data_IF_535948999759
#
_entry.id   IF_535948999759
#
_cell.length_a   1.000
_cell.length_b   1.000
_cell.length_c   1.000
_cell.angle_alpha   90.00
_cell.angle_beta   90.00
_cell.angle_gamma   90.00
#
_symmetry.space_group_name_H-M   'P 1'
#
loop_
_entity.id
_entity.type
_entity.pdbx_description
1 polymer ?
#
# COMPACT_ATOMS: atom_id res chain seq x y z
N UNK A 1 10.12 9.14 -71.06
CA UNK A 1 11.51 9.10 -71.70
C UNK A 1 11.93 8.59 -70.19
N UNK A 2 12.00 7.87 -69.84
CA UNK A 2 13.37 6.65 -69.69
C UNK A 2 14.39 7.24 -68.69
N UNK A 3 14.86 6.11 -67.85
CA UNK A 3 15.93 5.68 -67.65
C UNK A 3 16.89 6.06 -66.95
N UNK A 4 17.06 5.15 -65.63
CA UNK A 4 18.79 4.87 -65.45
C UNK A 4 19.25 5.86 -64.95
N UNK A 5 19.86 5.90 -63.60
CA UNK A 5 21.23 4.98 -63.35
C UNK A 5 21.22 4.32 -61.38
N UNK A 6 20.99 3.23 -62.33
CA UNK A 6 21.56 2.13 -61.30
C UNK A 6 23.44 2.41 -61.27
N UNK A 7 24.44 2.40 -60.57
CA UNK A 7 24.63 1.54 -59.44
C UNK A 7 25.69 1.49 -58.50
N UNK A 8 26.03 1.15 -57.26
CA UNK A 8 27.12 0.59 -56.95
C UNK A 8 26.84 -0.10 -55.41
N UNK A 9 26.30 -1.32 -55.33
CA UNK A 9 26.58 -2.31 -54.18
C UNK A 9 27.90 -3.14 -54.31
N UNK A 10 28.72 -2.59 -53.26
CA UNK A 10 29.93 -3.48 -52.30
C UNK A 10 29.51 -4.01 -51.67
N UNK A 11 28.69 -5.43 -51.50
CA UNK A 11 28.62 -6.55 -50.88
C UNK A 11 29.74 -7.28 -49.94
N UNK A 12 29.87 -7.73 -48.69
CA UNK A 12 29.87 -8.80 -48.24
C UNK A 12 29.34 -9.49 -46.94
N UNK A 13 29.17 -10.59 -46.82
CA UNK A 13 28.21 -12.02 -46.60
C UNK A 13 27.91 -11.65 -45.20
N UNK A 14 26.88 -12.33 -44.68
CA UNK A 14 26.61 -13.66 -45.06
C UNK A 14 26.43 -14.44 -44.39
N UNK A 15 25.86 -15.87 -43.43
CA UNK A 15 24.68 -16.46 -43.79
C UNK A 15 24.55 -16.72 -42.30
N UNK A 16 22.74 -16.91 -42.35
CA UNK A 16 22.16 -17.66 -41.25
C UNK A 16 21.01 -17.49 -40.79
N UNK A 17 19.87 -17.57 -41.60
CA UNK A 17 18.79 -17.94 -41.62
C UNK A 17 17.97 -19.22 -40.58
N UNK A 18 16.81 -17.94 -39.80
CA UNK A 18 16.06 -18.87 -39.33
C UNK A 18 14.54 -18.31 -40.04
N UNK A 19 14.24 -19.25 -40.23
CA UNK A 19 12.70 -19.37 -41.23
C UNK A 19 11.32 -19.03 -40.36
N UNK A 20 10.40 -18.29 -40.76
CA UNK A 20 8.88 -18.34 -40.53
C UNK A 20 8.32 -16.83 -39.78
N UNK A 21 7.39 -16.25 -40.21
CA UNK A 21 6.88 -15.14 -40.05
C UNK A 21 5.17 -15.69 -39.41
N UNK A 22 4.82 -14.39 -39.23
CA UNK A 22 3.55 -14.94 -38.09
C UNK A 22 3.51 -14.94 -36.23
N UNK A 23 3.46 -13.73 -35.36
CA UNK A 23 2.16 -12.56 -35.38
C UNK A 23 3.30 -11.43 -34.91
N UNK A 24 3.43 -10.23 -36.21
CA UNK A 24 3.74 -8.55 -35.32
C UNK A 24 2.82 -7.75 -36.36
N UNK A 25 1.10 -7.22 -35.91
CA UNK A 25 0.59 -6.61 -36.61
C UNK A 25 1.22 -5.79 -35.52
N UNK A 26 1.89 -4.79 -35.62
CA UNK A 26 1.69 -3.06 -35.14
C UNK A 26 0.75 -2.51 -35.92
N UNK A 27 -1.01 -2.15 -35.43
CA UNK A 27 -1.51 -1.07 -36.24
C UNK A 27 -1.06 -0.06 -34.78
N UNK A 28 -0.29 1.16 -35.42
CA UNK A 28 -0.57 2.46 -35.18
C UNK A 28 -1.13 2.83 -34.37
N UNK A 29 -0.49 3.64 -33.48
CA UNK A 29 -0.63 4.84 -32.37
C UNK A 29 -1.11 6.00 -33.54
N UNK A 30 -2.71 5.90 -33.42
CA UNK A 30 -3.11 7.44 -34.14
C UNK A 30 -4.52 8.30 -32.73
N UNK A 31 -4.56 9.40 -32.79
CA UNK A 31 -5.59 10.12 -32.49
C UNK A 31 -5.92 10.66 -30.94
N UNK A 32 -5.37 11.88 -30.78
CA UNK A 32 -6.19 12.46 -29.75
C UNK A 32 -7.41 12.55 -30.52
N UNK A 33 -8.62 12.43 -29.30
CA UNK A 33 -9.93 12.67 -28.92
C UNK A 33 -10.89 11.20 -28.76
N UNK A 34 -10.70 11.13 -26.87
CA UNK A 34 -11.30 10.30 -26.05
C UNK A 34 -11.46 10.76 -24.92
N UNK A 35 -12.94 11.15 -24.60
CA UNK A 35 -13.55 10.59 -22.79
C UNK A 35 -13.13 9.84 -22.39
N UNK A 36 -12.48 10.25 -21.36
CA UNK A 36 -11.96 9.08 -20.13
C UNK A 36 -13.00 8.14 -19.98
N UNK A 37 -12.77 6.79 -21.07
CA UNK A 37 -13.35 5.64 -20.61
C UNK A 37 -13.13 5.19 -18.48
N UNK A 38 -14.91 6.08 -18.18
CA UNK A 38 -14.28 5.84 -16.45
C UNK A 38 -14.16 4.39 -16.41
N UNK A 39 -13.33 3.76 -16.00
CA UNK A 39 -13.05 2.71 -15.25
C UNK A 39 -14.37 2.40 -14.62
N UNK A 40 -15.13 1.83 -14.54
CA UNK A 40 -16.00 1.25 -13.47
C UNK A 40 -15.49 0.38 -12.45
N UNK A 41 -15.35 1.12 -11.20
CA UNK A 41 -14.33 0.41 -10.08
C UNK A 41 -15.27 -0.79 -9.26
N UNK A 42 -15.31 -1.80 -9.39
CA UNK A 42 -16.14 -2.97 -8.44
C UNK A 42 -16.66 -2.39 -7.05
N UNK A 43 -18.30 -2.57 -7.05
CA UNK A 43 -19.03 -2.21 -5.83
C UNK A 43 -18.91 -3.09 -4.86
N UNK A 44 -18.72 -3.25 -3.49
CA UNK A 44 -19.54 -4.06 -2.79
C UNK A 44 -20.58 -3.73 -2.16
N UNK A 45 -21.54 -3.99 -2.14
CA UNK A 45 -22.51 -3.60 -0.91
C UNK A 45 -22.81 -4.29 0.22
N UNK A 46 -22.48 -3.75 1.59
CA UNK A 46 -22.88 -4.47 2.87
C UNK A 46 -24.22 -4.45 3.64
N UNK A 47 -24.71 -4.98 3.46
CA UNK A 47 -26.31 -5.56 4.17
C UNK A 47 -26.50 -5.83 5.48
N UNK A 48 -27.62 -5.69 6.09
CA UNK A 48 -27.61 -6.54 6.87
C UNK A 48 -28.63 -5.84 8.27
N UNK A 49 -29.13 -6.50 9.23
CA UNK A 49 -29.99 -5.72 9.99
C UNK A 49 -29.31 -4.64 10.85
N UNK A 50 -29.77 -3.79 12.04
CA UNK A 50 -28.97 -2.97 12.50
C UNK A 50 -28.13 -3.56 13.85
N UNK A 51 -26.68 -3.45 14.30
CA UNK A 51 -26.62 -3.63 15.61
C UNK A 51 -25.64 -5.38 15.09
N UNK A 52 -25.95 -6.32 13.92
CA UNK A 52 -24.94 -6.75 13.45
C UNK A 52 -23.25 -6.53 12.91
N UNK A 53 -22.86 -5.87 13.70
CA UNK A 53 -21.69 -5.34 13.38
C UNK A 53 -21.31 -4.99 11.98
N UNK A 54 -21.55 -4.15 10.30
CA UNK A 54 -21.97 -3.75 9.54
C UNK A 54 -20.67 -2.80 9.27
N UNK A 55 -20.84 -1.90 10.46
CA UNK A 55 -19.53 -0.62 10.28
C UNK A 55 -18.54 -1.30 10.82
N UNK A 56 -17.82 -1.83 11.90
CA UNK A 56 -17.07 -2.65 12.05
C UNK A 56 -16.21 -3.31 11.32
N UNK A 57 -17.43 -4.13 10.32
CA UNK A 57 -16.98 -5.38 9.20
C UNK A 57 -16.17 -3.91 8.36
N UNK A 58 -16.95 -2.91 7.91
CA UNK A 58 -16.76 -2.20 6.81
C UNK A 58 -15.34 -1.63 7.35
N UNK A 59 -14.94 -1.16 8.66
CA UNK A 59 -13.82 -0.51 9.17
C UNK A 59 -12.44 -1.58 8.83
N UNK A 60 -13.35 -2.90 9.50
CA UNK A 60 -12.01 -3.58 8.88
C UNK A 60 -11.43 -3.86 7.63
N UNK A 61 -12.59 -4.05 6.81
CA UNK A 61 -12.26 -4.07 5.14
C UNK A 61 -11.52 -2.46 4.77
N UNK A 62 -11.56 -1.89 5.31
CA UNK A 62 -10.96 -0.56 4.82
C UNK A 62 -9.53 -0.35 5.81
N UNK A 63 -9.27 -1.30 6.52
CA UNK A 63 -7.88 -1.07 7.29
C UNK A 63 -7.32 -0.04 8.20
N UNK A 64 -8.45 1.36 8.43
CA UNK A 64 -8.47 2.13 8.37
C UNK A 64 -9.49 2.59 9.52
N UNK A 65 -9.67 2.84 10.73
CA UNK A 65 -10.39 3.58 11.86
C UNK A 65 -11.17 4.58 10.72
N UNK A 66 -12.13 4.70 9.71
CA UNK A 66 -12.86 5.74 9.12
C UNK A 66 -13.95 5.61 9.23
N UNK A 67 -14.67 4.86 9.64
CA UNK A 67 -16.05 5.29 10.68
C UNK A 67 -15.59 5.31 12.29
N UNK A 68 -15.26 6.44 11.82
CA UNK A 68 -15.34 7.51 13.66
C UNK A 68 -17.36 7.43 13.09
N UNK A 69 -17.62 7.28 13.94
CA UNK A 69 -19.45 7.79 13.70
C UNK A 69 -19.26 8.94 14.56
N UNK A 70 -19.81 10.15 13.79
CA UNK A 70 -20.04 11.66 13.85
C UNK A 70 -21.09 11.65 13.68
N UNK A 71 -22.07 11.75 14.79
CA UNK A 71 -23.39 12.39 14.84
C UNK A 71 -23.47 13.74 14.60
N UNK A 72 -23.19 14.40 13.60
CA UNK A 72 -23.51 15.43 13.32
C UNK A 72 -25.06 15.70 12.70
N UNK A 73 -25.72 16.43 13.94
CA UNK A 73 -27.36 16.58 13.50
C UNK A 73 -27.39 17.75 12.49
N UNK A 74 -27.68 17.04 11.63
CA UNK A 74 -28.29 18.13 10.36
C UNK A 74 -27.86 18.34 8.90
N UNK A 75 -27.00 17.17 8.78
CA UNK A 75 -26.46 16.86 7.07
C UNK A 75 -27.36 15.99 6.42
N UNK A 76 -28.20 15.50 5.49
CA UNK A 76 -28.67 14.85 4.97
C UNK A 76 -28.14 13.75 4.23
N UNK A 77 -28.07 12.47 5.09
CA UNK A 77 -27.01 11.09 5.16
C UNK A 77 -27.03 10.43 3.97
N UNK A 78 -27.05 11.69 2.68
CA UNK A 78 -26.87 9.80 1.51
C UNK A 78 -25.28 9.48 1.63
N UNK A 79 -25.64 8.28 1.11
CA UNK A 79 -24.83 7.14 1.00
C UNK A 79 -23.31 7.14 1.48
N UNK A 80 -22.55 6.82 2.47
CA UNK A 80 -21.34 6.94 2.37
C UNK A 80 -20.57 5.49 1.45
N UNK A 81 -19.88 5.93 0.36
CA UNK A 81 -19.32 5.23 -0.46
C UNK A 81 -17.22 5.27 0.42
N UNK A 82 -16.89 4.32 0.23
CA UNK A 82 -15.17 4.02 1.01
C UNK A 82 -14.71 3.24 -0.33
N UNK A 83 -13.37 3.87 -0.17
CA UNK A 83 -12.28 2.85 -1.09
C UNK A 83 -11.76 2.36 -0.15
N UNK A 84 -11.74 0.70 -0.43
CA UNK A 84 -10.78 -0.53 -0.01
C UNK A 84 -10.05 -0.98 -1.13
N UNK A 85 -8.78 -1.93 -0.71
CA UNK A 85 -7.89 -2.27 -1.13
C UNK A 85 -7.49 -3.18 -0.28
N UNK A 86 -7.93 -4.27 -1.47
CA UNK A 86 -7.41 -5.94 -0.42
C UNK A 86 -6.56 -6.86 -1.56
N UNK A 87 -5.37 -7.46 -1.20
CA UNK A 87 -4.38 -8.21 -2.44
C UNK A 87 -4.09 -7.32 -3.47
N UNK A 88 -4.12 -5.95 -3.60
CA UNK A 88 -3.46 -5.35 -4.74
C UNK A 88 -4.93 -4.62 -5.73
N UNK A 89 -6.43 -5.71 -5.11
CA UNK A 89 -7.45 -4.48 -6.11
C UNK A 89 -8.04 -3.69 -5.93
N UNK A 90 -8.40 -2.74 -6.02
CA UNK A 90 -9.28 -1.40 -5.51
C UNK A 90 -10.65 -1.94 -5.78
N UNK A 91 -11.36 -1.38 -5.04
CA UNK A 91 -13.09 -1.93 -5.14
C UNK A 91 -13.85 -0.98 -4.10
N UNK A 92 -15.19 -0.53 -4.60
CA UNK A 92 -15.41 0.61 -3.15
C UNK A 92 -16.71 -0.39 -2.56
N UNK A 93 -16.57 -0.04 -1.58
CA UNK A 93 -17.53 -0.47 -0.30
C UNK A 93 -18.69 0.59 -0.23
N UNK A 94 -19.98 0.40 -0.33
CA UNK A 94 -21.31 0.88 -0.03
C UNK A 94 -21.55 0.32 1.10
N UNK A 95 -21.35 0.92 2.60
CA UNK A 95 -22.75 1.01 3.44
C UNK A 95 -24.05 1.08 3.77
N UNK A 96 -24.98 0.14 3.50
CA UNK A 96 -26.51 0.73 3.04
C UNK A 96 -26.96 1.20 4.70
N UNK A 97 -25.76 1.37 5.78
CA UNK A 97 -26.23 1.59 7.65
C UNK A 97 -26.88 2.75 8.00
N UNK A 98 -26.87 3.60 7.18
CA UNK A 98 -27.22 4.80 7.67
C UNK A 98 -28.21 5.38 7.80
N UNK A 99 -29.71 4.74 7.54
CA UNK A 99 -30.95 4.68 7.81
C UNK A 99 -31.59 4.00 8.62
N UNK A 100 -31.35 4.65 10.02
CA UNK A 100 -32.51 4.08 10.87
C UNK A 100 -34.02 4.30 11.23
N UNK A 101 -35.03 3.30 10.64
CA UNK A 101 -36.42 3.35 10.87
C UNK A 101 -36.92 3.26 12.43
N UNK A 102 -37.99 3.61 12.49
CA UNK A 102 -39.08 3.43 13.50
C UNK A 102 -39.11 2.04 13.44
N UNK A 103 -39.34 1.23 14.38
CA UNK A 103 -39.12 0.06 14.94
C UNK A 103 -40.16 -0.62 14.52
N UNK A 104 -41.49 0.03 13.34
CA UNK A 104 -42.41 -0.08 13.21
C UNK A 104 -41.99 -0.02 11.31
N UNK A 105 -41.05 -0.87 10.73
CA UNK A 105 -41.22 -1.17 9.42
C UNK A 105 -39.30 -1.51 8.87
N UNK A 106 -38.83 -1.72 10.44
CA UNK A 106 -37.82 -2.25 9.93
C UNK A 106 -37.34 -3.19 8.71
N UNK A 107 -38.22 -4.34 8.53
CA UNK A 107 -38.27 -5.07 7.90
C UNK A 107 -37.87 -4.93 6.26
N UNK A 108 -38.98 -3.98 6.07
CA UNK A 108 -39.31 -3.21 4.60
C UNK A 108 -38.25 -2.60 4.23
N UNK A 109 -37.92 -1.46 5.51
CA UNK A 109 -36.68 -0.55 5.33
C UNK A 109 -35.48 -1.16 4.87
N UNK A 110 -35.21 -2.43 5.70
CA UNK A 110 -33.76 -3.37 5.15
C UNK A 110 -33.85 -4.10 4.16
N UNK A 111 -35.26 -4.46 3.19
CA UNK A 111 -35.33 -5.48 2.39
C UNK A 111 -35.24 -3.87 1.35
N UNK A 112 -35.74 -3.18 1.24
CA UNK A 112 -35.51 -1.98 0.09
C UNK A 112 -34.42 -1.58 -0.09
N UNK A 113 -33.33 -1.68 1.09
CA UNK A 113 -31.72 -1.69 1.19
C UNK A 113 -31.07 -3.10 0.45
N UNK A 114 -31.63 -4.00 0.26
CA UNK A 114 -31.41 -5.20 -0.04
C UNK A 114 -31.57 -4.96 -1.49
N UNK A 115 -32.82 -4.74 -1.61
CA UNK A 115 -33.30 -4.08 -3.51
C UNK A 115 -32.40 -3.39 -4.28
N UNK A 116 -31.93 -2.49 -3.69
CA UNK A 116 -31.03 -1.16 -3.76
C UNK A 116 -29.75 -1.95 -4.16
N UNK A 117 -29.26 -2.74 -3.18
CA UNK A 117 -27.85 -3.05 -3.57
C UNK A 117 -27.45 -4.38 -4.65
N UNK A 118 -28.80 -4.58 -4.84
CA UNK A 118 -29.04 -5.54 -6.32
C UNK A 118 -28.98 -4.92 -7.67
N UNK A 119 -29.09 -3.64 -7.43
CA UNK A 119 -29.31 -2.93 -8.66
C UNK A 119 -27.85 -1.79 -9.20
N UNK A 120 -26.79 -2.17 -7.53
CA UNK A 120 -26.02 -1.11 -7.70
C UNK A 120 -24.51 -1.41 -7.08
N UNK A 121 -24.50 -3.04 -6.37
CA UNK A 121 -23.28 -3.56 -6.20
C UNK A 121 -23.04 -4.35 -7.33
N UNK A 122 -21.73 -4.69 -7.77
CA UNK A 122 -21.08 -5.92 -8.30
C UNK A 122 -21.10 -7.06 -7.12
N UNK A 123 -20.69 -6.97 -6.02
CA UNK A 123 -21.01 -8.09 -4.86
C UNK A 123 -21.96 -7.47 -3.92
N UNK A 124 -22.65 -8.43 -3.07
CA UNK A 124 -23.62 -7.80 -1.63
C UNK A 124 -23.31 -9.00 -0.42
N UNK A 125 -22.43 -8.79 0.64
CA UNK A 125 -22.79 -9.10 1.78
C UNK A 125 -23.44 -9.09 2.40
N UNK A 126 -24.04 -10.01 2.98
CA UNK A 126 -25.40 -10.05 3.55
C UNK A 126 -24.58 -10.39 5.63
N UNK A 127 -24.50 -9.40 6.26
CA UNK A 127 -24.03 -9.45 7.94
C UNK A 127 -24.89 -10.01 8.63
N UNK A 128 -25.04 -10.66 9.27
CA UNK A 128 -25.68 -11.78 10.27
C UNK A 128 -24.71 -11.73 11.78
N UNK A 129 -25.34 -11.28 12.80
CA UNK A 129 -24.84 -11.89 13.98
C UNK A 129 -24.97 -13.30 14.82
N UNK A 130 -24.19 -14.08 14.76
CA UNK A 130 -24.35 -15.40 14.62
C UNK A 130 -24.75 -15.70 16.00
N UNK A 131 -24.22 -14.85 17.18
CA UNK A 131 -24.51 -15.42 18.50
C UNK A 131 -26.12 -15.25 18.56
N UNK A 132 -27.24 -14.25 17.43
CA UNK A 132 -28.43 -14.40 17.97
C UNK A 132 -29.34 -14.99 17.05
N UNK A 133 -28.41 -15.48 15.86
CA UNK A 133 -29.00 -16.53 14.32
C UNK A 133 -29.44 -15.91 13.96
N UNK A 134 -30.84 -16.58 12.83
CA UNK A 134 -31.23 -15.98 11.72
C UNK A 134 -32.38 -15.45 12.63
N UNK A 135 -32.96 -14.16 12.23
CA UNK A 135 -33.68 -13.37 12.50
C UNK A 135 -35.01 -12.81 11.39
N UNK A 136 -36.57 -12.98 11.62
CA UNK A 136 -37.45 -12.46 10.68
C UNK A 136 -36.92 -11.31 9.70
N UNK A 137 -36.04 -10.51 10.23
CA UNK A 137 -35.55 -9.59 9.10
C UNK A 137 -34.24 -10.04 8.60
N UNK A 138 -33.79 -11.03 9.08
CA UNK A 138 -32.63 -11.75 7.88
C UNK A 138 -33.16 -11.95 7.77
N UNK A 139 -34.72 -13.26 7.50
CA UNK A 139 -35.15 -13.78 7.23
C UNK A 139 -36.16 -13.08 5.33
N UNK A 140 -36.20 -11.68 5.83
CA UNK A 140 -37.11 -10.93 5.07
C UNK A 140 -35.96 -10.57 4.19
N UNK A 141 -34.49 -10.07 4.36
CA UNK A 141 -33.07 -9.67 3.29
C UNK A 141 -33.22 -10.85 2.48
N UNK A 142 -33.12 -12.33 3.12
CA UNK A 142 -32.95 -13.33 2.55
C UNK A 142 -33.72 -14.03 1.08
N UNK A 143 -34.98 -13.36 1.47
CA UNK A 143 -36.26 -13.46 0.61
C UNK A 143 -35.71 -13.08 -0.23
N UNK A 144 -35.47 -11.89 -0.52
CA UNK A 144 -35.22 -10.65 -1.70
C UNK A 144 -34.29 -10.72 -2.18
N UNK A 145 -33.04 -10.78 -1.74
CA UNK A 145 -31.72 -11.63 -2.51
C UNK A 145 -31.68 -12.87 -2.80
N UNK A 146 -32.12 -13.43 -2.27
CA UNK A 146 -32.55 -14.88 -3.09
C UNK A 146 -33.10 -14.98 -4.53
N UNK A 147 -33.41 -13.66 -5.02
CA UNK A 147 -34.04 -12.93 -6.89
C UNK A 147 -33.00 -11.98 -7.13
N UNK A 148 -31.62 -12.29 -6.96
CA UNK A 148 -30.59 -11.39 -7.07
C UNK A 148 -29.67 -12.07 -8.28
N UNK A 149 -29.23 -11.64 -9.29
CA UNK A 149 -28.44 -11.77 -9.98
C UNK A 149 -27.61 -11.50 -9.88
N UNK A 150 -26.93 -10.71 -8.42
CA UNK A 150 -25.61 -9.77 -9.00
C UNK A 150 -25.16 -11.23 -7.42
N UNK A 151 -24.14 -11.51 -7.50
CA UNK A 151 -23.44 -12.76 -6.44
C UNK A 151 -23.30 -12.08 -4.58
N UNK A 152 -24.39 -12.75 -3.26
CA UNK A 152 -25.03 -12.86 -2.22
C UNK A 152 -23.63 -13.49 -1.89
N UNK A 153 -23.10 -13.21 -0.92
CA UNK A 153 -22.53 -13.77 0.30
C UNK A 153 -22.72 -13.19 1.74
N UNK A 154 -23.08 -15.01 2.57
CA UNK A 154 -23.53 -14.73 3.59
C UNK A 154 -22.32 -14.53 4.91
N UNK A 155 -22.30 -13.57 5.59
CA UNK A 155 -20.85 -13.36 6.25
C UNK A 155 -21.44 -13.88 8.10
N UNK A 156 -21.29 -14.24 8.71
CA UNK A 156 -21.91 -14.47 9.94
C UNK A 156 -20.46 -14.09 11.28
N UNK A 157 -21.03 -12.94 11.84
CA UNK A 157 -20.38 -11.59 12.41
C UNK A 157 -20.49 -12.51 13.68
N UNK A 158 -19.29 -11.69 14.73
CA UNK A 158 -19.25 -11.98 15.62
C UNK A 158 -19.27 -13.68 16.26
N UNK A 159 -18.29 -14.34 15.65
CA UNK A 159 -18.15 -15.61 15.38
C UNK A 159 -16.19 -15.43 16.36
N UNK A 160 -16.36 -14.99 17.92
CA UNK A 160 -14.88 -15.12 18.18
C UNK A 160 -14.19 -15.68 19.02
N UNK A 161 -14.47 -17.63 18.63
CA UNK A 161 -14.00 -18.23 19.06
C UNK A 161 -14.54 -19.70 18.03
N UNK A 162 -13.75 -20.82 18.43
CA UNK A 162 -13.84 -22.09 17.09
C UNK A 162 -15.11 -22.66 17.37
N UNK A 163 -15.52 -22.84 19.11
CA UNK A 163 -16.57 -23.80 19.09
C UNK A 163 -17.69 -22.53 18.69
N UNK A 164 -17.62 -21.72 18.24
CA UNK A 164 -19.12 -20.78 17.77
C UNK A 164 -19.14 -21.13 16.26
N UNK A 165 -17.90 -21.53 16.17
CA UNK A 165 -17.92 -21.32 14.40
C UNK A 165 -19.33 -22.51 14.12
N UNK A 166 -19.21 -23.64 14.88
CA UNK A 166 -20.33 -24.70 14.43
C UNK A 166 -22.01 -23.71 14.86
N UNK A 167 -22.23 -22.64 15.45
CA UNK A 167 -23.32 -22.17 15.78
C UNK A 167 -23.71 -21.17 14.25
N UNK A 168 -22.31 -21.38 13.60
CA UNK A 168 -23.26 -20.29 12.00
C UNK A 168 -23.93 -21.92 10.66
N UNK A 169 -23.67 -22.98 11.44
CA UNK A 169 -24.31 -24.16 10.19
C UNK A 169 -26.14 -23.61 10.41
N UNK A 170 -26.82 -22.93 11.70
CA UNK A 170 -27.96 -22.82 11.95
C UNK A 170 -28.59 -21.35 10.48
N UNK A 171 -27.24 -20.51 10.09
CA UNK A 171 -27.87 -19.71 8.89
C UNK A 171 -27.40 -20.34 7.77
N UNK A 172 -27.33 -21.43 7.29
CA UNK A 172 -28.10 -22.06 6.28
C UNK A 172 -29.61 -22.18 5.78
N UNK A 173 -30.19 -22.42 6.78
CA UNK A 173 -31.75 -21.89 6.49
C UNK A 173 -31.90 -20.33 5.83
N UNK A 174 -31.06 -19.56 5.90
CA UNK A 174 -31.56 -18.13 4.60
C UNK A 174 -31.34 -18.59 3.74
N UNK A 175 -30.52 -19.66 2.81
CA UNK A 175 -30.41 -19.89 1.61
C UNK A 175 -30.12 -19.26 0.95
N UNK A 176 -28.89 -18.21 1.30
CA UNK A 176 -27.95 -17.69 0.49
C UNK A 176 -26.23 -18.33 0.40
N UNK A 177 -26.43 -19.71 0.40
CA UNK A 177 -25.03 -20.05 0.67
C UNK A 177 -24.51 -20.37 1.86
N UNK A 178 -23.55 -21.02 1.50
CA UNK A 178 -22.40 -20.99 3.05
C UNK A 178 -22.17 -20.10 3.72
N UNK A 179 -22.39 -19.89 5.31
CA UNK A 179 -22.00 -19.09 6.08
C UNK A 179 -20.47 -19.10 6.26
N UNK A 180 -20.01 -17.72 5.97
CA UNK A 180 -18.55 -17.22 6.38
C UNK A 180 -18.23 -16.90 7.73
N UNK A 181 -18.27 -17.55 8.45
CA UNK A 181 -17.52 -17.28 10.24
C UNK A 181 -16.59 -15.90 10.11
N UNK A 182 -16.75 -15.24 10.53
CA UNK A 182 -15.92 -13.89 10.74
C UNK A 182 -16.15 -13.26 11.88
N UNK A 183 -14.84 -12.28 12.80
CA UNK A 183 -15.15 -11.64 14.14
C UNK A 183 -14.71 -10.38 13.28
N UNK A 184 -15.35 -9.45 12.90
CA UNK A 184 -15.52 -8.17 13.08
C UNK A 184 -14.37 -7.72 13.95
N UNK A 185 -15.09 -7.72 15.21
CA UNK A 185 -13.82 -7.00 16.08
C UNK A 185 -12.47 -7.42 16.50
N UNK A 186 -12.34 -8.52 16.45
CA UNK A 186 -11.03 -9.24 16.48
C UNK A 186 -10.28 -9.88 15.24
N UNK A 187 -10.56 -9.32 13.64
CA UNK A 187 -10.07 -10.15 12.71
C UNK A 187 -10.05 -11.20 12.39
N UNK A 188 -10.71 -12.22 13.02
CA UNK A 188 -10.99 -13.59 12.75
C UNK A 188 -11.34 -13.84 11.57
N UNK A 189 -11.29 -14.50 10.65
CA UNK A 189 -11.72 -15.29 9.21
C UNK A 189 -11.90 -13.86 8.04
N UNK A 190 -12.26 -12.71 8.53
CA UNK A 190 -12.32 -11.42 8.03
C UNK A 190 -11.07 -11.05 6.49
N UNK A 191 -9.87 -12.07 6.32
CA UNK A 191 -9.41 -12.38 5.32
C UNK A 191 -9.56 -13.14 4.18
N UNK A 192 -10.00 -14.37 4.62
CA UNK A 192 -10.86 -15.19 4.16
C UNK A 192 -12.24 -15.13 3.47
N UNK A 193 -13.02 -14.07 4.32
CA UNK A 193 -14.47 -13.42 3.30
C UNK A 193 -13.79 -12.65 2.50
N UNK A 194 -12.53 -11.83 2.81
CA UNK A 194 -12.04 -10.86 1.64
C UNK A 194 -11.63 -12.05 0.03
N UNK A 195 -10.86 -12.73 0.22
CA UNK A 195 -10.38 -13.39 -0.74
C UNK A 195 -11.52 -14.17 -2.04
N UNK A 196 -12.55 -14.29 -0.75
CA UNK A 196 -14.13 -14.94 -1.56
C UNK A 196 -14.66 -13.85 -2.03
N UNK A 197 -14.75 -12.24 -1.74
CA UNK A 197 -15.32 -11.54 -2.39
C UNK A 197 -14.70 -11.22 -3.19
N UNK A 198 -13.11 -11.48 -3.20
CA UNK A 198 -12.47 -10.63 -4.55
C UNK A 198 -13.15 -11.82 -5.85
N UNK A 199 -12.72 -13.06 -5.28
CA UNK A 199 -13.22 -14.20 -6.44
C UNK A 199 -14.69 -13.77 -6.85
N UNK A 200 -15.34 -13.19 -6.69
CA UNK A 200 -16.51 -12.93 -6.53
C UNK A 200 -17.06 -11.33 -7.69
N UNK A 201 -16.06 -10.53 -7.19
CA UNK A 201 -16.11 -9.37 -7.88
C UNK A 201 -15.84 -9.35 -9.22
N UNK A 202 -15.93 -8.53 -9.93
CA UNK A 202 -16.08 -8.43 -11.97
C UNK A 202 -14.11 -7.76 -11.65
N UNK A 203 -13.62 -8.56 -12.69
CA UNK A 203 -11.94 -7.78 -12.86
C UNK A 203 -12.14 -6.55 -12.56
N UNK A 204 -11.01 -6.66 -11.67
CA UNK A 204 -10.87 -5.23 -10.79
C UNK A 204 -9.78 -4.71 -12.13
N UNK A 205 -9.35 -3.12 -11.86
CA UNK A 205 -8.64 -2.69 -12.24
C UNK A 205 -7.52 -2.74 -10.86
N UNK A 206 -6.40 -3.65 -11.46
CA UNK A 206 -5.29 -4.20 -10.32
C UNK A 206 -5.22 -1.92 -10.24
N UNK A 207 -4.32 -2.03 -8.90
CA UNK A 207 -4.18 -0.88 -8.58
C UNK A 207 -2.93 -0.43 -9.46
N UNK A 208 -3.53 0.53 -10.09
CA UNK A 208 -2.35 1.52 -10.87
C UNK A 208 -2.70 2.39 -10.05
N UNK A 209 -1.67 2.49 -8.94
CA UNK A 209 -1.41 4.01 -8.41
C UNK A 209 -2.13 5.34 -9.34
N UNK A 210 -2.86 5.62 -8.84
CA UNK A 210 -3.51 7.21 -10.03
C UNK A 210 -2.10 7.40 -10.37
N UNK A 211 -1.66 7.25 -11.78
CA UNK A 211 -0.24 8.08 -12.02
C UNK A 211 -0.42 9.59 -12.47
N UNK A 212 -1.10 10.41 -11.40
CA UNK A 212 -0.86 11.66 -11.44
C UNK A 212 -1.29 12.56 -9.57
N UNK A 213 -1.20 13.57 -10.00
CA UNK A 213 -1.10 14.14 -8.32
C UNK A 213 0.52 14.27 -7.80
N UNK A 214 0.82 14.97 -6.79
CA UNK A 214 2.17 15.19 -5.39
C UNK A 214 2.16 14.36 -5.04
N UNK A 215 3.51 13.76 -5.18
CA UNK A 215 3.77 12.73 -4.75
C UNK A 215 3.69 12.90 -3.21
N UNK A 216 2.92 11.61 -1.67
CA UNK A 216 3.15 11.81 -0.94
C UNK A 216 4.24 11.80 -0.26
N UNK A 217 4.48 12.47 1.20
CA UNK A 217 5.34 12.68 1.89
C UNK A 217 5.00 12.72 3.50
N UNK A 218 5.26 11.76 4.04
CA UNK A 218 5.36 11.98 5.77
C UNK A 218 6.39 12.13 6.40
N UNK A 219 6.45 13.34 7.23
CA UNK A 219 6.96 14.06 8.15
C UNK A 219 7.00 13.65 9.40
N UNK A 220 8.21 12.67 10.08
CA UNK A 220 8.34 11.70 11.00
C UNK A 220 9.24 12.22 11.79
N UNK A 221 9.11 11.50 13.10
CA UNK A 221 10.41 12.06 14.14
C UNK A 221 9.73 12.29 15.34
N UNK A 222 10.93 12.45 16.18
CA UNK A 222 10.39 12.75 17.98
C UNK A 222 9.97 14.30 18.33
N UNK A 223 9.23 14.19 19.23
CA UNK A 223 8.77 15.83 19.93
C UNK A 223 10.36 16.88 19.39
N UNK A 224 9.79 18.12 19.04
CA UNK A 224 10.92 19.31 19.04
C UNK A 224 12.07 18.96 18.23
N UNK A 225 12.02 18.48 17.05
CA UNK A 225 13.04 17.46 16.17
C UNK A 225 13.34 19.10 15.08
N UNK A 226 11.80 19.57 14.99
CA UNK A 226 11.60 20.64 13.84
C UNK A 226 11.08 20.61 13.07
N UNK A 227 9.92 19.28 12.96
CA UNK A 227 8.90 19.60 12.30
C UNK A 227 8.01 20.53 11.96
N UNK A 228 7.47 21.03 12.75
CA UNK A 228 6.41 22.18 12.30
C UNK A 228 7.23 22.80 11.92
N UNK A 229 8.59 23.33 12.24
CA UNK A 229 9.38 24.14 12.04
C UNK A 229 9.42 24.50 10.39
N UNK A 230 10.02 23.21 10.37
CA UNK A 230 10.05 22.74 8.62
C UNK A 230 8.69 23.13 7.73
N UNK A 231 8.00 22.50 7.99
CA UNK A 231 6.59 22.73 7.50
C UNK A 231 6.00 23.84 7.49
N UNK A 232 6.16 24.69 8.34
CA UNK A 232 5.86 26.59 8.36
C UNK A 232 7.11 26.76 7.67
N UNK A 233 8.33 26.34 7.28
CA UNK A 233 9.52 27.01 6.72
C UNK A 233 9.05 26.76 4.66
N UNK A 234 8.69 25.33 4.50
CA UNK A 234 8.05 25.19 3.61
C UNK A 234 6.68 25.54 3.00
N UNK A 235 5.63 25.94 3.30
CA UNK A 235 4.48 26.27 3.29
C UNK A 235 4.96 27.90 3.98
N UNK A 236 5.46 28.34 3.91
CA UNK A 236 5.87 30.14 4.04
C UNK A 236 6.48 30.24 2.72
N UNK A 237 7.35 29.60 2.18
CA UNK A 237 8.69 30.41 1.04
C UNK A 237 7.14 30.74 -0.66
N UNK A 238 6.26 29.78 -0.38
CA UNK A 238 5.09 29.96 -1.82
C UNK A 238 4.43 29.57 -1.48
N UNK A 239 3.14 30.38 -0.80
CA UNK A 239 1.70 30.16 -1.07
C UNK A 239 1.35 30.77 -2.00
N UNK A 240 1.49 29.90 -3.36
CA UNK A 240 0.85 29.81 -4.09
C UNK A 240 -0.72 28.67 -3.26
N UNK A 241 -1.74 29.11 -3.41
CA UNK A 241 -2.82 28.15 -2.67
C UNK A 241 -3.21 27.58 -4.35
N UNK A 242 -2.78 26.30 -4.79
CA UNK A 242 -3.03 25.44 -5.57
C UNK A 242 -4.31 24.98 -4.99
N UNK A 243 -5.33 25.23 -4.84
CA UNK A 243 -6.70 25.45 -4.86
C UNK A 243 -7.21 24.63 -6.22
N UNK A 244 -7.40 23.43 -5.99
CA UNK A 244 -7.44 22.54 -7.56
C UNK A 244 -6.25 22.44 -8.30
N UNK A 245 -5.27 21.21 -7.52
CA UNK A 245 -4.84 20.49 -8.66
C UNK A 245 -5.55 19.53 -9.03
N UNK A 246 -5.70 19.72 -10.29
CA UNK A 246 -6.73 18.77 -11.09
C UNK A 246 -6.62 17.34 -10.92
N UNK A 247 -7.34 16.21 -10.29
CA UNK A 247 -6.89 14.87 -10.11
C UNK A 247 -6.66 14.70 -8.54
N UNK A 248 -6.11 15.01 -7.42
CA UNK A 248 -6.35 14.93 -6.12
C UNK A 248 -7.41 15.04 -5.35
N UNK A 249 -7.73 13.19 -5.01
CA UNK A 249 -8.25 13.32 -3.60
C UNK A 249 -7.55 13.82 -2.55
N UNK A 250 -7.58 15.24 -1.86
CA UNK A 250 -6.44 15.62 -0.65
C UNK A 250 -7.48 14.93 0.17
N UNK A 251 -6.98 14.80 1.47
CA UNK A 251 -7.75 14.64 2.97
C UNK A 251 -7.34 16.10 3.43
N UNK A 252 -8.74 16.53 3.87
CA UNK A 252 -8.71 17.91 4.61
C UNK A 252 -7.55 18.39 5.68
N UNK A 253 -6.87 17.26 6.36
CA UNK A 253 -6.49 17.17 7.17
C UNK A 253 -4.71 17.41 6.03
N UNK A 254 -4.52 17.34 4.90
CA UNK A 254 -3.30 17.24 4.56
C UNK A 254 -2.15 18.87 4.06
N UNK A 255 -1.36 19.07 3.47
CA UNK A 255 -0.58 20.30 3.09
C UNK A 255 -0.18 19.95 1.72
N UNK A 256 -0.82 20.75 0.56
CA UNK A 256 0.25 20.64 -0.83
C UNK A 256 1.31 21.60 -0.30
N UNK A 257 2.63 21.34 -0.97
CA UNK A 257 3.77 22.26 -1.02
C UNK A 257 4.38 22.35 -2.08
N UNK A 258 4.43 23.59 -2.23
CA UNK A 258 5.70 23.37 -3.35
C UNK A 258 6.96 23.78 -2.78
N UNK A 259 7.99 22.71 -3.26
CA UNK A 259 9.31 22.73 -3.09
C UNK A 259 10.11 22.18 -3.91
N UNK A 260 11.18 23.13 -4.08
CA UNK A 260 12.20 23.14 -5.50
C UNK A 260 11.47 22.71 -6.88
N UNK A 261 10.52 23.97 -7.05
CA UNK A 261 9.32 23.66 -8.06
C UNK A 261 8.82 22.68 -8.19
N UNK A 262 8.53 21.33 -7.52
CA UNK A 262 7.63 20.89 -7.43
C UNK A 262 6.62 20.43 -6.32
N UNK A 263 5.56 20.06 -6.48
CA UNK A 263 3.93 20.27 -5.98
C UNK A 263 4.38 18.86 -5.09
N UNK A 264 4.45 18.58 -3.46
CA UNK A 264 4.43 17.33 -2.68
C UNK A 264 3.10 17.80 -1.91
N UNK A 265 2.27 16.49 -1.66
CA UNK A 265 1.59 16.20 -0.29
C UNK A 265 2.34 16.02 1.14
N UNK A 266 2.32 16.68 1.43
CA UNK A 266 2.42 16.12 2.91
C UNK A 266 1.06 15.63 3.80
N UNK A 267 1.51 14.75 3.71
CA UNK A 267 0.32 13.38 5.15
C UNK A 267 0.06 14.03 6.66
N UNK A 268 -0.64 13.80 6.78
CA UNK A 268 -1.31 14.26 8.58
C UNK A 268 -0.85 15.23 9.02
N UNK A 269 -0.82 16.10 8.33
CA UNK A 269 -0.22 17.81 8.96
C UNK A 269 -0.70 18.23 10.30
N UNK A 270 -2.55 17.66 10.25
CA UNK A 270 -2.89 18.53 11.53
C UNK A 270 -2.51 17.90 13.11
N UNK A 271 -1.70 17.07 13.09
CA UNK A 271 -0.98 16.52 13.85
C UNK A 271 0.33 17.26 14.49
N UNK A 272 1.01 17.92 13.51
CA UNK A 272 2.03 18.64 13.47
C UNK A 272 1.47 20.17 14.03
N UNK A 273 0.53 21.08 13.37
CA UNK A 273 -0.10 22.47 14.05
C UNK A 273 -0.49 22.14 15.90
N UNK A 274 -1.73 21.11 15.29
CA UNK A 274 -2.24 20.74 17.06
C UNK A 274 -1.21 21.01 18.63
N UNK A 275 -0.07 20.95 18.26
CA UNK A 275 1.49 20.75 19.22
C UNK A 275 1.93 21.91 20.03
N UNK A 276 0.96 23.21 19.18
CA UNK A 276 1.40 24.43 19.61
C UNK A 276 1.03 24.29 21.31
N UNK A 277 -0.19 24.16 21.38
CA UNK A 277 -1.29 24.36 22.65
C UNK A 277 -0.95 23.76 23.92
N UNK A 278 -0.83 22.34 23.56
CA UNK A 278 -0.93 21.17 24.85
C UNK A 278 -0.30 20.12 24.25
N UNK A 279 1.05 20.42 25.60
CA UNK A 279 2.14 19.07 26.02
C UNK A 279 2.07 18.46 26.94
N UNK A 280 1.01 17.07 27.36
CA UNK A 280 1.17 15.78 27.93
C UNK A 280 0.39 15.07 28.18
N UNK A 281 0.62 13.89 28.08
CA UNK A 281 -0.05 12.36 28.04
C UNK A 281 0.33 11.82 26.44
N UNK A 282 0.31 11.02 26.57
CA UNK A 282 0.26 9.82 25.33
C UNK A 282 1.27 9.73 23.75
N UNK A 283 2.32 9.37 24.92
CA UNK A 283 3.21 8.91 23.40
C UNK A 283 2.31 7.64 22.76
N UNK A 284 1.58 6.77 22.99
CA UNK A 284 0.68 5.97 22.30
C UNK A 284 -0.06 6.42 21.60
N UNK A 285 -0.45 7.66 21.49
CA UNK A 285 -1.54 8.25 20.39
C UNK A 285 -0.49 8.93 19.11
N UNK A 286 1.10 8.96 19.38
CA UNK A 286 1.91 9.35 19.02
C UNK A 286 2.02 8.48 18.16
N UNK A 287 2.44 7.56 18.35
CA UNK A 287 2.74 6.18 17.28
C UNK A 287 1.68 5.43 16.44
N UNK A 288 0.49 5.45 16.99
CA UNK A 288 -0.51 5.11 15.96
C UNK A 288 -0.40 6.26 14.69
N UNK A 289 -0.67 7.63 15.03
CA UNK A 289 -0.50 8.46 13.71
C UNK A 289 0.83 8.73 13.10
N UNK A 290 1.51 8.08 13.62
CA UNK A 290 2.89 8.28 13.11
C UNK A 290 2.55 6.86 11.57
N UNK A 291 1.98 5.68 12.31
CA UNK A 291 1.51 4.84 11.47
C UNK A 291 0.76 5.05 10.48
N UNK A 292 -0.16 5.54 10.11
CA UNK A 292 -1.03 6.52 9.74
C UNK A 292 -0.42 7.16 8.46
N UNK A 293 0.22 8.43 8.87
CA UNK A 293 1.13 8.83 8.24
C UNK A 293 1.76 8.08 7.16
N UNK A 294 2.52 7.49 7.93
CA UNK A 294 3.39 6.35 6.88
C UNK A 294 2.51 5.36 5.99
N UNK A 295 1.52 5.36 6.43
CA UNK A 295 0.77 4.39 5.43
C UNK A 295 0.22 5.07 4.10
N UNK A 296 -0.03 5.91 4.70
CA UNK A 296 -0.75 7.03 3.66
C UNK A 296 0.22 7.84 2.68
N UNK A 297 2.22 7.77 2.79
CA UNK A 297 3.17 8.28 2.57
C UNK A 297 3.49 7.17 1.44
N UNK A 298 4.39 7.55 0.23
CA UNK A 298 4.86 7.36 -0.61
C UNK A 298 6.59 6.98 0.14
N UNK A 299 6.87 8.41 0.30
CA UNK A 299 8.12 8.86 1.14
C UNK A 299 8.75 9.16 2.52
N UNK A 300 8.86 8.66 3.43
CA UNK A 300 9.01 9.24 5.01
C UNK A 300 10.11 9.74 4.72
N UNK A 301 10.58 11.65 5.14
CA UNK A 301 11.64 12.30 5.53
C UNK A 301 11.42 12.33 7.42
N UNK A 302 12.36 11.23 7.97
CA UNK A 302 12.97 10.98 8.91
C UNK A 302 13.72 12.31 9.32
N UNK A 303 13.17 13.40 10.49
CA UNK A 303 13.90 14.21 11.22
C UNK A 303 14.83 13.42 12.11
N UNK A 304 16.12 14.02 12.68
CA UNK A 304 16.66 13.45 13.64
C UNK A 304 17.45 15.04 14.08
N UNK A 305 17.36 15.54 15.27
CA UNK A 305 18.26 16.75 16.04
C UNK A 305 19.67 16.50 16.04
N UNK A 306 20.21 16.93 14.66
CA UNK A 306 21.66 16.99 14.66
C UNK A 306 22.91 17.64 16.02
N UNK A 307 22.07 18.09 16.72
CA UNK A 307 22.49 19.06 17.65
C UNK A 307 22.53 18.15 19.19
N UNK A 308 21.89 17.29 19.28
CA UNK A 308 21.87 16.02 20.06
C UNK A 308 22.06 14.36 19.17
N UNK A 309 22.23 13.76 21.03
CA UNK A 309 22.59 12.30 20.57
C UNK A 309 21.69 12.20 19.97
N UNK A 310 21.81 10.88 18.67
CA UNK A 310 20.70 9.59 18.41
C UNK A 310 20.03 8.92 19.37
N UNK A 311 19.17 8.99 19.33
CA UNK A 311 17.94 8.62 20.45
C UNK A 311 17.20 7.52 20.39
N UNK A 312 16.73 6.35 21.52
CA UNK A 312 15.72 5.27 21.08
C UNK A 312 14.71 5.96 20.22
N UNK A 313 13.78 6.54 20.92
CA UNK A 313 12.94 7.49 19.89
C UNK A 313 12.99 7.56 18.63
N UNK A 314 14.59 7.78 18.47
CA UNK A 314 14.29 7.83 16.50
C UNK A 314 14.79 6.70 16.22
N UNK A 315 15.53 5.99 17.09
CA UNK A 315 15.41 4.19 16.38
C UNK A 315 14.52 3.71 16.25
N UNK A 316 12.96 3.93 16.83
CA UNK A 316 11.84 3.19 17.31
C UNK A 316 11.11 3.96 16.34
N UNK A 317 11.26 5.01 15.50
CA UNK A 317 10.41 5.64 14.36
C UNK A 317 11.19 5.29 13.18
N UNK A 318 12.35 5.46 13.09
CA UNK A 318 12.89 4.58 12.22
C UNK A 318 12.59 3.28 11.96
N UNK A 319 12.67 2.21 12.97
CA UNK A 319 12.02 1.04 12.20
C UNK A 319 10.68 0.91 11.86
N UNK A 320 9.56 1.58 12.52
CA UNK A 320 8.25 2.23 12.00
C UNK A 320 8.35 1.91 10.50
N UNK A 321 9.45 3.23 10.21
CA UNK A 321 9.71 3.34 8.63
C UNK A 321 10.01 2.22 7.86
N UNK A 322 11.17 1.27 8.40
CA UNK A 322 11.50 0.43 7.59
C UNK A 322 10.11 -1.32 7.69
N UNK A 323 9.63 -0.79 8.55
CA UNK A 323 8.27 -2.12 8.21
C UNK A 323 7.19 -1.39 7.44
N UNK A 324 6.85 -0.43 7.15
CA UNK A 324 5.97 0.26 6.73
C UNK A 324 6.44 -0.28 5.17
N UNK A 325 7.94 -0.30 4.77
CA UNK A 325 8.11 -0.53 3.45
C UNK A 325 7.76 0.88 2.40
N UNK A 326 7.93 2.12 2.91
CA UNK A 326 8.41 3.36 2.68
C UNK A 326 9.57 3.65 2.02
N UNK A 327 9.79 4.71 0.73
CA UNK A 327 10.83 5.14 0.53
C UNK A 327 11.62 5.69 1.85
N UNK A 328 12.79 6.40 2.45
CA UNK A 328 13.53 6.76 3.58
C UNK A 328 14.30 7.88 3.27
N UNK A 329 14.43 9.25 3.44
CA UNK A 329 15.25 10.12 3.84
C UNK A 329 15.47 10.78 4.86
N UNK A 330 16.38 10.66 5.28
CA UNK A 330 17.20 11.07 6.75
C UNK A 330 18.17 12.42 6.64
N UNK A 331 16.81 13.27 7.80
CA UNK A 331 17.18 14.67 7.48
C UNK A 331 17.90 15.32 8.84
N UNK A 332 19.14 15.22 9.03
CA UNK A 332 19.92 15.75 10.16
C UNK A 332 19.55 17.43 10.60
N UNK A 333 18.47 17.87 11.08
CA UNK A 333 17.64 19.15 11.64
C UNK A 333 18.67 19.89 12.23
N UNK A 334 18.82 21.20 12.41
CA UNK A 334 19.41 22.00 13.23
C UNK A 334 21.21 21.97 13.41
N UNK A 335 21.44 21.81 11.55
CA UNK A 335 22.66 21.92 11.32
C UNK A 335 23.81 23.19 11.41
N UNK A 336 22.76 24.57 11.97
CA UNK A 336 23.24 25.49 12.27
C UNK A 336 23.89 25.36 13.46
N UNK A 337 23.55 24.36 15.09
CA UNK A 337 24.11 24.33 16.14
C UNK A 337 25.17 23.42 15.93
N UNK A 338 25.45 22.46 15.15
CA UNK A 338 26.63 21.63 14.85
C UNK A 338 27.97 22.30 14.74
N UNK A 339 28.99 22.28 15.84
CA UNK A 339 30.28 22.58 15.36
C UNK A 339 31.07 20.95 15.34
N UNK A 340 32.15 21.84 15.23
CA UNK A 340 33.31 20.03 14.68
C UNK A 340 33.17 19.43 15.56
N UNK A 341 33.06 19.02 17.07
CA UNK A 341 33.26 17.88 18.00
C UNK A 341 32.02 17.22 18.08
N UNK A 342 30.93 18.14 17.89
CA UNK A 342 29.73 17.67 18.04
C UNK A 342 29.66 16.86 16.05
N UNK A 343 29.86 17.13 15.31
CA UNK A 343 30.04 16.48 13.95
C UNK A 343 30.98 15.09 13.86
N UNK A 344 31.93 15.33 14.45
CA UNK A 344 32.77 13.69 14.58
C UNK A 344 32.18 13.02 15.52
N UNK A 345 31.67 13.37 16.59
CA UNK A 345 30.20 12.01 17.78
C UNK A 345 29.41 11.88 16.46
N UNK A 346 28.37 12.74 15.54
CA UNK A 346 27.11 12.54 14.80
C UNK A 346 27.71 11.29 13.96
N UNK A 347 29.26 11.47 13.20
CA UNK A 347 29.65 10.49 12.35
C UNK A 347 29.40 8.81 12.80
N UNK A 348 30.21 9.08 14.14
CA UNK A 348 30.20 7.73 14.99
C UNK A 348 29.18 7.19 15.47
N UNK A 349 28.40 8.01 15.67
CA UNK A 349 26.31 7.75 16.28
C UNK A 349 25.66 7.45 15.14
N UNK A 350 26.14 7.70 13.64
CA UNK A 350 25.64 7.04 12.31
C UNK A 350 26.27 5.88 12.11
N UNK A 351 27.42 5.55 12.12
CA UNK A 351 28.11 4.25 11.80
C UNK A 351 27.51 3.58 12.76
N UNK A 352 27.45 3.39 14.14
CA UNK A 352 26.83 2.33 14.81
C UNK A 352 25.10 2.31 14.98
N UNK A 353 24.56 3.57 14.91
CA UNK A 353 23.26 3.06 15.39
C UNK A 353 22.38 3.15 13.74
N UNK A 354 23.14 3.59 12.85
CA UNK A 354 21.97 3.86 11.52
C UNK A 354 22.87 2.59 10.48
N UNK A 355 23.61 1.95 10.73
CA UNK A 355 24.47 0.32 10.49
C UNK A 355 23.10 -0.42 9.65
N UNK A 356 21.94 -0.54 10.15
CA UNK A 356 20.86 -1.13 9.13
C UNK A 356 20.27 -0.13 8.08
N UNK A 357 20.38 1.14 8.19
CA UNK A 357 19.81 1.74 6.61
C UNK A 357 20.95 2.23 6.05
N UNK A 358 22.58 1.54 5.57
CA UNK A 358 23.16 2.18 4.96
C UNK A 358 22.53 2.72 3.68
N UNK A 359 21.35 2.42 3.33
CA UNK A 359 20.92 2.84 1.53
C UNK A 359 20.16 3.95 1.73
N UNK A 360 19.71 4.56 3.18
CA UNK A 360 18.85 5.67 3.23
C UNK A 360 19.49 7.05 2.82
N UNK A 361 19.21 7.97 2.30
CA UNK A 361 19.63 9.10 1.64
C UNK A 361 19.94 10.12 2.88
N UNK A 362 20.51 10.40 3.09
CA UNK A 362 20.69 11.33 4.32
C UNK A 362 20.79 13.14 3.90
N UNK A 363 20.79 14.13 4.37
CA UNK A 363 20.34 15.72 4.08
C UNK A 363 20.69 16.13 5.69
N UNK A 364 21.87 17.02 5.56
CA UNK A 364 21.77 18.18 6.70
C UNK A 364 20.71 19.22 6.29
N UNK A 365 20.46 19.65 6.96
CA UNK A 365 19.46 20.88 6.70
C UNK A 365 19.21 22.01 8.60
N UNK A 366 18.86 23.08 7.90
CA UNK A 366 18.12 24.36 9.00
C UNK A 366 16.63 24.54 9.02
N UNK A 367 15.83 23.71 9.63
CA UNK A 367 14.64 24.32 8.95
C UNK A 367 13.95 25.44 9.91
N UNK A 368 14.80 26.37 11.05
CA UNK A 368 14.54 27.69 11.36
C UNK A 368 15.10 28.27 10.15
N UNK A 369 16.46 28.61 9.96
CA UNK A 369 17.01 29.35 9.02
C UNK A 369 16.50 28.77 7.13
N UNK A 370 16.15 28.00 7.06
CA UNK A 370 15.99 27.32 5.81
C UNK A 370 17.28 27.19 4.77
N UNK A 371 18.67 26.69 5.14
CA UNK A 371 19.64 25.98 5.10
C UNK A 371 19.48 24.92 4.16
N UNK A 372 19.77 24.78 3.00
CA UNK A 372 19.85 23.22 2.39
C UNK A 372 18.57 22.69 2.34
N UNK A 373 17.62 23.48 3.05
CA UNK A 373 16.15 22.46 2.72
C UNK A 373 15.51 22.24 1.07
N UNK A 374 16.08 22.75 0.55
CA UNK A 374 15.97 22.17 -0.86
C UNK A 374 16.49 21.25 -1.47
N UNK A 375 17.52 20.77 -0.50
CA UNK A 375 18.21 19.27 -1.06
C UNK A 375 17.68 18.25 -0.88
N UNK A 376 16.38 18.24 0.21
CA UNK A 376 15.32 17.28 0.55
C UNK A 376 15.11 16.71 -1.00
N UNK A 377 14.08 17.55 -1.87
CA UNK A 377 14.20 17.37 -3.28
C UNK A 377 14.74 16.67 -3.84
N UNK A 378 15.59 16.83 -4.16
CA UNK A 378 16.47 15.52 -4.97
C UNK A 378 17.33 14.00 -4.09
N UNK A 379 16.99 14.22 -3.03
CA UNK A 379 17.15 13.01 -1.84
C UNK A 379 15.87 12.28 -2.09
N UNK A 380 14.42 13.14 -2.01
CA UNK A 380 13.22 12.48 -2.18
C UNK A 380 12.66 11.83 -3.83
N UNK A 381 13.16 12.38 -4.95
CA UNK A 381 13.12 11.97 -5.94
C UNK A 381 14.17 10.78 -6.33
N UNK A 382 15.35 10.70 -5.78
CA UNK A 382 15.72 9.67 -6.12
C UNK A 382 15.48 8.04 -4.99
N UNK A 383 15.02 8.83 -3.73
CA UNK A 383 14.28 7.62 -3.32
C UNK A 383 13.15 6.86 -3.72
N UNK A 384 12.65 7.75 -4.55
CA UNK A 384 10.45 7.24 -5.36
C UNK A 384 11.47 6.52 -6.06
N UNK A 385 12.03 6.69 -6.93
CA UNK A 385 12.89 6.50 -8.14
C UNK A 385 13.35 5.34 -7.87
N UNK A 386 14.44 4.56 -6.45
CA UNK A 386 14.60 3.76 -6.37
C UNK A 386 13.20 2.65 -6.04
N UNK A 387 12.29 3.20 -5.14
CA UNK A 387 10.78 2.91 -4.46
C UNK A 387 9.85 2.50 -5.75
N UNK A 388 10.45 2.84 -7.36
CA UNK A 388 9.36 2.73 -8.01
C UNK A 388 9.88 2.16 -9.02
N UNK A 389 11.30 1.55 -8.80
CA UNK A 389 11.74 1.17 -10.03
C UNK A 389 11.51 -0.96 -10.37
N UNK A 390 11.24 -1.24 -10.96
CA UNK A 390 11.07 -2.34 -12.12
C UNK A 390 12.68 -2.82 -12.42
N UNK A 391 12.59 -4.31 -12.38
CA UNK A 391 14.06 -4.72 -12.72
C UNK A 391 13.30 -6.33 -13.53
N UNK A 392 13.61 -6.00 -15.31
CA UNK A 392 13.00 -7.05 -16.09
C UNK A 392 13.46 -9.04 -15.36
N UNK A 393 13.24 -9.50 -15.70
CA UNK A 393 13.67 -11.02 -15.02
C UNK A 393 14.77 -11.44 -15.74
N UNK A 394 15.49 -11.00 -17.10
CA UNK A 394 16.23 -11.10 -18.15
C UNK A 394 17.42 -11.07 -17.28
N UNK A 395 17.41 -9.64 -17.19
CA UNK A 395 18.85 -8.98 -16.34
C UNK A 395 18.62 -9.39 -15.10
N UNK A 396 17.44 -9.16 -14.46
CA UNK A 396 18.08 -9.72 -12.84
C UNK A 396 18.82 -11.02 -12.62
N UNK A 397 18.58 -12.39 -13.56
CA UNK A 397 18.54 -13.66 -13.28
C UNK A 397 19.94 -13.88 -14.18
N UNK A 398 20.69 -12.62 -15.23
CA UNK A 398 21.76 -12.95 -15.55
C UNK A 398 22.92 -12.35 -14.58
N UNK A 399 22.39 -10.92 -13.74
CA UNK A 399 23.35 -10.64 -12.77
C UNK A 399 23.14 -11.09 -11.60
N UNK A 400 22.05 -11.93 -11.05
CA UNK A 400 21.97 -12.78 -10.46
C UNK A 400 22.96 -14.37 -10.70
N UNK A 401 22.67 -14.52 -11.96
CA UNK A 401 23.84 -16.00 -11.78
C UNK A 401 25.33 -15.72 -11.44
N UNK A 402 25.69 -14.56 -12.36
CA UNK A 402 27.15 -13.65 -12.39
C UNK A 402 27.56 -14.08 -10.63
N UNK A 403 27.09 -13.10 -9.99
CA UNK A 403 27.20 -12.85 -8.55
C UNK A 403 27.46 -13.96 -7.92
N UNK A 404 26.45 -15.41 -8.17
CA UNK A 404 26.20 -16.94 -7.47
C UNK A 404 27.70 -17.38 -7.99
N UNK A 405 28.29 -17.03 -9.16
CA UNK A 405 29.57 -18.05 -9.54
C UNK A 405 30.47 -17.20 -8.91
N UNK A 406 30.61 -16.24 -8.51
CA UNK A 406 31.56 -15.27 -8.30
C UNK A 406 31.49 -15.55 -6.73
N UNK A 407 30.53 -16.31 -6.06
CA UNK A 407 30.66 -15.83 -4.68
C UNK A 407 29.08 -17.17 -4.40
N UNK A 408 29.25 -18.45 -4.33
CA UNK A 408 28.98 -19.40 -3.81
C UNK A 408 27.93 -19.07 -2.52
N UNK A 409 27.03 -19.94 -2.54
CA UNK A 409 26.18 -19.96 -1.40
C UNK A 409 26.94 -20.92 -0.23
N UNK A 410 27.30 -20.41 1.15
CA UNK A 410 27.45 -21.63 1.84
C UNK A 410 27.02 -23.04 2.18
N UNK A 411 27.90 -24.30 2.22
CA UNK A 411 26.98 -25.51 2.56
C UNK A 411 26.42 -25.87 3.74
N UNK A 412 25.18 -26.32 3.35
CA UNK A 412 24.64 -26.74 4.61
C UNK A 412 23.92 -28.39 4.90
N UNK A 413 24.19 -28.98 5.48
CA UNK A 413 23.75 -30.36 5.53
C UNK A 413 24.54 -31.57 4.65
N UNK A 414 25.87 -31.45 4.05
CA UNK A 414 25.81 -31.72 2.91
C UNK A 414 25.69 -31.17 1.44
N UNK A 415 24.61 -30.44 1.55
CA UNK A 415 23.98 -30.00 0.28
C UNK A 415 24.39 -28.40 -0.17
N UNK A 416 24.91 -28.06 -1.28
CA UNK A 416 24.39 -26.12 -1.63
C UNK A 416 23.00 -26.42 -1.77
N UNK A 417 22.29 -25.45 -1.15
CA UNK A 417 21.19 -24.53 -2.37
C UNK A 417 21.35 -23.87 -3.10
N UNK A 418 20.83 -24.55 -4.08
CA UNK A 418 20.94 -23.85 -5.44
C UNK A 418 19.83 -22.40 -6.07
N UNK A 419 20.33 -21.57 -6.08
CA UNK A 419 19.42 -20.20 -6.59
C UNK A 419 18.84 -20.93 -8.30
N UNK A 420 17.64 -21.11 -8.41
CA UNK A 420 17.09 -21.61 -9.60
C UNK A 420 16.81 -20.37 -10.71
N UNK A 421 16.05 -19.20 -10.06
CA UNK A 421 15.46 -18.09 -10.30
C UNK A 421 15.43 -16.92 -9.92
N UNK A 422 14.89 -15.98 -10.16
CA UNK A 422 14.78 -14.97 -9.38
C UNK A 422 13.43 -14.25 -10.16
N UNK A 423 12.66 -13.39 -9.44
CA UNK A 423 11.88 -11.88 -9.53
C UNK A 423 11.59 -11.27 -9.08
N UNK A 424 11.05 -10.27 -9.47
CA UNK A 424 10.75 -9.17 -8.43
C UNK A 424 9.20 -8.71 -8.69
N UNK A 425 8.46 -9.29 -7.76
CA UNK A 425 6.83 -9.52 -7.24
C UNK A 425 6.44 -8.32 -6.90
N UNK A 426 7.21 -7.45 -6.47
CA UNK A 426 6.11 -6.04 -6.05
C UNK A 426 7.82 -4.99 -6.41
N UNK A 427 7.07 -3.57 -7.11
CA UNK A 427 8.27 -2.23 -7.15
C UNK A 427 7.94 -1.90 -5.60
N UNK A 428 6.98 -1.57 -4.71
CA UNK A 428 6.49 -0.50 -3.61
C UNK A 428 6.32 -1.40 -2.27
N UNK A 429 7.35 -1.79 -1.67
CA UNK A 429 9.23 -1.72 -2.20
C UNK A 429 8.90 -2.80 -3.00
N UNK A 430 10.54 -2.70 -3.42
CA UNK A 430 10.96 -3.47 -4.41
C UNK A 430 11.23 -4.91 -3.97
N UNK A 431 10.58 -5.57 -3.85
CA UNK A 431 10.31 -7.22 -3.35
C UNK A 431 10.48 -8.46 -4.27
N UNK A 432 11.74 -8.95 -3.75
CA UNK A 432 12.43 -9.95 -4.88
C UNK A 432 12.33 -11.79 -3.68
N UNK A 433 12.01 -12.03 -5.34
CA UNK A 433 11.39 -13.68 -4.78
C UNK A 433 12.59 -14.39 -5.56
N UNK A 434 13.36 -15.55 -4.59
CA UNK A 434 14.37 -15.68 -5.30
C UNK A 434 13.41 -17.46 -4.99
N UNK A 435 13.74 -18.03 -6.09
CA UNK A 435 13.15 -19.66 -5.90
C UNK A 435 14.46 -20.62 -6.01
N UNK A 436 14.53 -21.39 -4.43
CA UNK A 436 15.92 -21.89 -4.21
C UNK A 436 15.32 -23.55 -4.32
N UNK A 437 16.11 -24.79 -4.35
CA UNK A 437 16.10 -26.05 -3.82
C UNK A 437 16.56 -26.26 -1.91
N UNK A 438 17.03 -25.20 -1.32
CA UNK A 438 17.04 -25.18 -0.08
C UNK A 438 17.08 -24.29 0.23
N UNK A 439 17.25 -23.57 1.75
CA UNK A 439 17.59 -22.49 2.55
C UNK A 439 18.21 -21.71 2.56
N UNK A 440 18.36 -20.33 2.31
CA UNK A 440 19.16 -19.35 2.21
C UNK A 440 19.68 -18.76 3.29
N UNK A 441 20.41 -18.94 4.23
CA UNK A 441 20.62 -17.86 5.42
C UNK A 441 21.17 -16.99 5.00
N UNK A 442 20.73 -16.24 6.25
CA UNK A 442 20.31 -14.28 6.58
C UNK A 442 21.67 -13.69 6.18
N UNK A 443 22.89 -14.06 6.19
CA UNK A 443 24.04 -13.62 5.45
C UNK A 443 24.23 -13.76 4.17
N UNK A 444 24.14 -14.63 3.95
CA UNK A 444 23.82 -14.40 2.01
C UNK A 444 22.99 -13.61 1.62
N UNK A 445 21.56 -13.67 2.23
CA UNK A 445 20.64 -12.81 1.67
C UNK A 445 20.87 -11.68 1.97
N UNK A 446 22.04 -11.08 2.96
CA UNK A 446 22.23 -9.82 3.18
C UNK A 446 23.44 -9.25 2.05
N UNK A 447 23.92 -10.19 1.91
CA UNK A 447 25.01 -10.62 0.64
C UNK A 447 24.46 -10.06 -0.69
N UNK A 448 23.56 -10.80 -1.03
CA UNK A 448 22.87 -10.58 -2.41
C UNK A 448 21.67 -9.10 -2.57
N UNK A 449 21.38 -8.83 -1.24
CA UNK A 449 20.54 -7.67 -1.16
C UNK A 449 21.73 -6.08 -1.48
N UNK A 450 22.69 -6.45 -0.69
CA UNK A 450 24.43 -5.54 -0.61
C UNK A 450 24.34 -5.67 -2.52
N UNK A 451 24.52 -6.91 -2.86
CA UNK A 451 25.42 -6.56 -4.57
C UNK A 451 24.09 -6.17 -5.24
N UNK A 452 22.96 -6.46 -5.07
CA UNK A 452 21.15 -5.85 -5.77
C UNK A 452 21.54 -4.54 -5.83
N UNK A 453 21.86 -3.64 -4.47
CA UNK A 453 21.49 -2.31 -4.58
C UNK A 453 23.03 -1.79 -5.06
N UNK A 454 23.96 -2.39 -5.45
CA UNK A 454 25.35 -1.59 -6.13
C UNK A 454 24.99 -1.80 -7.67
N UNK A 455 24.42 -2.98 -7.80
CA UNK A 455 24.11 -3.05 -9.35
C UNK A 455 23.21 -2.05 -10.18
N UNK A 456 21.77 -1.97 -9.21
CA UNK A 456 20.74 -2.17 -9.75
C UNK A 456 20.39 -0.07 -9.33
N UNK A 457 20.66 0.27 -8.18
CA UNK A 457 20.88 1.21 -7.47
C UNK A 457 19.40 1.63 -6.73
N UNK A 458 19.46 0.93 -5.82
CA UNK A 458 18.12 0.81 -4.43
C UNK A 458 18.11 2.36 -3.40
N UNK A 459 19.00 3.18 -3.74
CA UNK A 459 19.36 4.30 -2.78
C UNK A 459 18.25 4.90 -2.30
N UNK A 460 17.80 5.07 -0.98
CA UNK A 460 16.74 5.97 -0.48
C UNK A 460 15.69 4.87 0.04
N UNK A 461 15.66 3.57 -0.79
CA UNK A 461 14.29 2.64 -0.98
C UNK A 461 14.66 1.10 -0.06
N UNK A 462 14.18 0.77 0.88
CA UNK A 462 13.52 -0.67 1.54
C UNK A 462 13.57 -1.39 -0.05
N UNK A 463 14.37 -2.63 0.26
CA UNK A 463 14.70 -3.83 -0.53
C UNK A 463 14.18 -5.14 0.13
N UNK A 464 13.04 -5.55 -0.24
CA UNK A 464 13.18 -7.34 0.25
C UNK A 464 13.18 -8.19 -0.67
N UNK A 465 14.28 -9.04 0.10
CA UNK A 465 14.54 -10.44 -0.68
C UNK A 465 13.82 -11.71 0.67
N UNK A 466 12.73 -12.09 -0.46
CA UNK A 466 12.13 -13.60 0.08
C UNK A 466 12.57 -14.69 -0.07
N UNK A 467 12.50 -15.75 -0.18
CA UNK A 467 12.94 -16.80 -0.68
C UNK A 467 12.07 -18.21 -0.63
N UNK A 468 11.79 -18.45 -1.59
CA UNK A 468 10.57 -20.13 -1.49
C UNK A 468 11.38 -21.16 -1.99
N UNK A 469 11.61 -21.98 -0.95
CA UNK A 469 12.54 -23.77 -0.97
C UNK A 469 11.11 -24.61 -1.97
N UNK A 470 11.70 -24.84 -2.55
CA UNK A 470 10.75 -25.89 -3.53
C UNK A 470 10.75 -27.38 -3.08
N UNK A 471 9.73 -27.61 -2.25
CA UNK A 471 9.54 -28.73 -1.63
C UNK A 471 9.45 -30.04 -2.23
N UNK A 472 10.19 -30.80 -2.12
CA UNK A 472 10.14 -32.09 -2.87
C UNK A 472 8.81 -33.10 -2.81
N UNK A 473 8.09 -32.98 -1.95
CA UNK A 473 6.88 -33.64 -2.11
C UNK A 473 5.69 -33.37 -3.01
N UNK A 474 5.29 -32.70 -3.78
CA UNK A 474 4.39 -32.39 -4.46
C UNK A 474 4.54 -33.13 -5.66
N UNK A 475 6.08 -33.85 -5.94
CA UNK A 475 6.62 -34.41 -7.31
C UNK A 475 5.92 -36.15 -7.35
N UNK A 476 5.51 -36.44 -5.77
CA UNK A 476 5.11 -37.83 -5.71
C UNK A 476 3.44 -38.66 -5.62
N UNK A 477 3.00 -37.15 -5.56
CA UNK A 477 1.02 -37.17 -5.44
C UNK A 477 1.20 -36.96 -7.14
N UNK A 478 1.96 -36.36 -8.21
CA UNK A 478 1.57 -36.64 -9.64
C UNK A 478 2.23 -37.56 -10.51
N UNK A 479 2.53 -38.56 -9.94
CA UNK A 479 2.95 -39.92 -10.74
C UNK A 479 2.62 -41.52 -10.37
#
# INVERSE_FOLDING_TARGET
MSDNFETDLAALPGDGIWSDESDWQLTDIEGADGAAEVEHMPVLAIVGRPNVGKSTLVNRILGRREAVVEDIPGVTRDRVSYSASWSGRSFTVVDTGGWEPDAKGLQQAVAAQAELAMRTADVIVVVVDATVGATATDEAVARVLRRSKTPVILCANKVDSERMEADTAALWSLGLGEPHPVSAAHGRGAGDLLDVILQKLPATPRETPVLGGPRRVALVGKPNVGKSSLLNKLAGTERSVVDNVAGTTVDPVDEIVELGGKVWNFVDTAGLRRKVRTASGHEYYASLRTRAALDAAEVAILLIDASQPITEQDLRVLSLIIESGRALVIAFNKWDLVDEDRRYQLDKEIDRELARVPWARRVNISASTGRSVQKLVPAMESALEAWDKRISTGPLNSWLKDVIAANPPPLRGGRQPRVMFATQASVRPPTFVLFTTGFLEAGYRRFLERRLREEFNFDGSPVRINVRVRDKREQRRKR
#
